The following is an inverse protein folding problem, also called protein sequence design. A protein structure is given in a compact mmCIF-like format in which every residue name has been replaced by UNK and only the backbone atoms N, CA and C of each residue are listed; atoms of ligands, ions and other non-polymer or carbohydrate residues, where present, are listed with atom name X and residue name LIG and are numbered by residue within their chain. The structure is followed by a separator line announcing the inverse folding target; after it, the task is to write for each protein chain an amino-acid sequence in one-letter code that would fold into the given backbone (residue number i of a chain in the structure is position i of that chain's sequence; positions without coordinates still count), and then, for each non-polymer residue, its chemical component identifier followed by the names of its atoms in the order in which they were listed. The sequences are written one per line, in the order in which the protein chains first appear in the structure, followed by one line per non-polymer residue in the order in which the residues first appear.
data_IF_740435131011
#
_entry.id   IF_740435131011
#
_cell.length_a   1.000
_cell.length_b   1.000
_cell.length_c   1.000
_cell.angle_alpha   90.00
_cell.angle_beta   90.00
_cell.angle_gamma   90.00
#
_symmetry.space_group_name_H-M   'P 1'
#
loop_
_entity.id
_entity.type
_entity.pdbx_description
1 polymer ?
#
# COMPACT_ATOMS: atom_id res chain seq x y z
N UNK A 1 1.37 -12.96 -5.93
CA UNK A 1 0.39 -12.35 -5.44
C UNK A 1 0.49 -11.54 -4.03
N UNK A 2 0.96 -10.10 -4.42
CA UNK A 2 1.19 -9.26 -3.38
C UNK A 2 -0.04 -9.14 -2.43
N UNK A 3 0.54 -8.61 -0.82
CA UNK A 3 -0.68 -7.81 0.13
C UNK A 3 -0.04 -6.75 0.22
N UNK A 4 -1.32 -5.95 0.09
CA UNK A 4 -1.41 -4.87 0.65
C UNK A 4 -1.62 -4.33 1.25
N UNK A 5 -2.10 -2.78 1.93
CA UNK A 5 -2.87 -2.42 3.06
C UNK A 5 -3.65 -1.87 2.03
N UNK A 6 -5.60 -2.00 2.45
CA UNK A 6 -6.46 -1.53 1.99
C UNK A 6 -7.29 -0.56 3.01
N UNK A 7 -7.62 0.39 3.15
CA UNK A 7 -8.43 1.32 3.81
C UNK A 7 -10.28 1.01 3.75
N UNK A 8 -10.46 0.34 4.80
CA UNK A 8 -11.76 -0.43 4.35
C UNK A 8 -13.27 0.73 4.18
N UNK A 9 -13.17 1.80 4.23
CA UNK A 9 -14.22 2.66 4.12
C UNK A 9 -13.96 3.68 3.37
N UNK A 10 -12.58 4.07 2.32
CA UNK A 10 -12.27 4.54 1.48
C UNK A 10 -11.56 3.95 0.19
N UNK A 11 -11.47 3.03 0.08
CA UNK A 11 -10.75 2.08 -0.70
C UNK A 11 -9.60 2.46 -1.02
N UNK A 12 -8.59 3.04 -0.06
CA UNK A 12 -7.44 3.86 -0.26
C UNK A 12 -6.28 2.33 0.25
N UNK A 13 -5.64 2.35 -1.08
CA UNK A 13 -4.59 1.80 -0.60
C UNK A 13 -3.52 2.50 -0.45
N UNK A 14 -2.55 2.20 0.75
CA UNK A 14 -1.20 2.61 1.69
C UNK A 14 -0.13 2.99 0.99
N UNK A 15 0.08 4.24 0.83
CA UNK A 15 1.49 4.36 0.31
C UNK A 15 1.56 5.19 1.30
N UNK A 16 3.48 5.25 1.34
CA UNK A 16 4.53 5.49 2.18
C UNK A 16 5.82 5.48 1.36
N UNK A 17 6.67 6.85 2.10
CA UNK A 17 7.72 6.20 1.82
C UNK A 17 9.09 5.21 2.24
N UNK A 18 9.39 4.53 0.99
CA UNK A 18 9.78 3.00 1.40
C UNK A 18 11.54 3.18 0.63
N UNK A 19 11.87 2.36 1.17
CA UNK A 19 13.39 2.67 0.56
C UNK A 19 13.57 1.25 -0.36
N UNK A 20 14.05 0.91 -1.20
CA UNK A 20 14.51 0.17 -2.87
C UNK A 20 15.76 -0.51 -2.04
N UNK A 21 16.32 -1.49 -3.11
CA UNK A 21 17.10 -2.18 -2.19
C UNK A 21 18.46 -1.73 -2.80
N UNK A 22 18.69 -0.80 -3.47
CA UNK A 22 19.42 0.14 -3.60
C UNK A 22 19.96 1.55 -2.67
N UNK A 23 18.89 1.80 -1.53
CA UNK A 23 18.87 2.46 -0.78
C UNK A 23 18.43 3.86 -1.07
N UNK A 24 17.41 3.51 -2.10
CA UNK A 24 16.87 5.11 -2.88
C UNK A 24 15.51 4.84 -1.94
N UNK A 25 15.35 6.44 -1.43
CA UNK A 25 13.81 6.37 -1.09
C UNK A 25 13.00 7.09 -2.34
N UNK A 26 11.57 6.01 -1.87
CA UNK A 26 11.06 6.60 -2.97
C UNK A 26 9.53 6.84 -2.22
N UNK A 27 8.07 7.00 -2.91
CA UNK A 27 6.79 6.94 -1.97
C UNK A 27 6.11 6.18 -3.19
N UNK A 28 5.47 4.91 -2.35
CA UNK A 28 4.78 3.73 -2.87
C UNK A 28 4.18 3.11 -2.06
N UNK A 29 3.48 1.89 -2.78
CA UNK A 29 2.59 0.95 -1.89
C UNK A 29 3.69 0.24 -1.30
N UNK A 30 3.18 0.01 -0.11
CA UNK A 30 3.88 -0.97 0.96
C UNK A 30 2.99 -2.75 0.34
N UNK A 31 4.00 -3.76 0.00
CA UNK A 31 3.31 -4.75 -0.26
C UNK A 31 4.34 -5.73 0.46
N UNK A 32 3.79 -6.76 1.24
CA UNK A 32 4.00 -8.08 0.97
C UNK A 32 4.10 -9.21 0.53
N UNK A 33 5.22 -9.90 0.66
CA UNK A 33 5.23 -11.57 -0.44
C UNK A 33 4.52 -11.78 -0.01
N UNK A 34 3.90 -12.18 1.08
CA UNK A 34 2.91 -13.55 1.53
C UNK A 34 2.05 -12.98 2.77
N UNK A 35 1.31 -13.01 2.37
CA UNK A 35 -0.53 -13.36 3.77
C UNK A 35 0.35 -13.37 5.25
N UNK A 36 0.93 -14.73 5.36
CA UNK A 36 1.36 -15.03 6.55
C UNK A 36 2.36 -13.79 7.10
N UNK A 37 3.23 -13.14 6.54
CA UNK A 37 4.33 -12.06 6.61
C UNK A 37 3.39 -10.94 6.86
N UNK A 38 2.29 -10.38 5.90
CA UNK A 38 1.47 -9.65 6.32
C UNK A 38 0.93 -9.37 7.73
N UNK A 39 -0.02 -10.60 7.73
CA UNK A 39 -0.49 -11.09 9.17
C UNK A 39 0.55 -10.70 10.62
N UNK A 40 1.84 -11.26 10.64
CA UNK A 40 2.65 -10.84 11.31
C UNK A 40 3.11 -9.38 11.73
N UNK A 41 2.96 -8.60 10.82
CA UNK A 41 3.77 -7.37 10.34
C UNK A 41 2.92 -6.02 10.33
N UNK A 42 1.89 -6.22 9.79
CA UNK A 42 1.26 -5.14 9.44
C UNK A 42 0.64 -4.17 10.63
N UNK A 43 0.73 -4.55 11.59
CA UNK A 43 -0.08 -4.03 13.33
C UNK A 43 1.22 -3.26 13.17
N UNK A 44 2.26 -3.95 13.56
CA UNK A 44 3.73 -3.04 13.98
C UNK A 44 3.60 -1.94 12.96
N UNK A 45 3.27 -1.99 11.40
CA UNK A 45 4.31 -1.18 10.47
C UNK A 45 3.61 -0.11 10.24
N UNK A 46 1.48 -0.23 10.60
CA UNK A 46 0.86 1.21 10.55
C UNK A 46 1.26 1.96 12.06
N UNK A 47 1.66 1.03 13.33
CA UNK A 47 1.79 2.42 14.47
C UNK A 47 3.35 2.68 14.06
N UNK A 48 4.51 1.54 13.67
CA UNK A 48 5.36 2.69 13.16
C UNK A 48 4.78 4.19 11.94
N UNK A 49 4.18 3.64 11.11
CA UNK A 49 3.35 5.22 10.19
C UNK A 49 2.77 5.96 10.95
N UNK A 50 2.94 5.96 12.04
CA UNK A 50 1.66 6.80 13.17
C UNK A 50 0.52 6.71 13.07
N UNK A 51 -0.09 5.72 12.42
CA UNK A 51 -1.26 5.85 12.11
C UNK A 51 -2.04 5.18 13.17
N UNK A 52 -3.18 5.63 14.10
CA UNK A 52 -3.78 4.78 15.31
C UNK A 52 -4.97 4.32 14.70
N UNK A 53 -5.18 4.15 13.58
CA UNK A 53 -6.57 3.66 12.87
C UNK A 53 -6.57 2.23 12.83
N UNK A 54 -5.89 1.35 13.29
CA UNK A 54 -5.47 -0.03 12.80
C UNK A 54 -6.97 -0.67 12.62
N UNK A 55 -7.96 -0.32 12.80
CA UNK A 55 -9.35 -1.15 12.56
C UNK A 55 -9.84 -0.32 11.03
N UNK A 56 -9.30 0.42 10.81
CA UNK A 56 -9.43 0.91 9.42
C UNK A 56 -9.03 0.48 8.05
N UNK A 57 -8.12 -0.56 8.31
CA UNK A 57 -6.82 -1.05 7.42
C UNK A 57 -7.58 -2.43 7.45
N UNK A 58 -7.35 -3.20 6.15
CA UNK A 58 -7.57 -4.55 5.82
C UNK A 58 -6.63 -4.98 5.29
N UNK A 59 -6.07 -6.41 5.17
CA UNK A 59 -4.85 -6.95 4.30
C UNK A 59 -5.88 -7.60 3.25
N UNK A 60 -5.43 -6.57 1.56
CA UNK A 60 -5.85 -7.33 0.70
C UNK A 60 -5.31 -7.61 -0.47
N UNK A 61 -5.63 -8.60 -1.33
CA UNK A 61 -4.29 -9.23 -1.92
C UNK A 61 -4.26 -8.58 -3.35
N UNK A 62 -2.84 -7.67 -4.18
CA UNK A 62 -3.15 -7.17 -5.54
C UNK A 62 -2.30 -8.07 -6.15
N UNK A 63 -2.77 -7.71 -7.62
CA UNK A 63 -1.98 -8.21 -8.28
C UNK A 63 -0.15 -7.29 -8.62
N UNK A 64 0.39 -8.61 -8.74
CA UNK A 64 2.31 -7.58 -8.72
C UNK A 64 1.85 -6.65 -9.71
N UNK A 65 1.71 -6.89 -11.22
CA UNK A 65 1.49 -5.87 -12.23
C UNK A 65 0.65 -4.45 -11.88
N UNK A 66 -0.40 -5.05 -10.65
CA UNK A 66 -1.12 -3.46 -10.20
C UNK A 66 -0.40 -2.88 -9.55
N UNK A 67 0.41 -3.51 -8.12
CA UNK A 67 1.44 -2.52 -7.88
C UNK A 67 2.16 -1.82 -8.16
N UNK A 68 3.05 -2.82 -9.53
CA UNK A 68 3.78 -1.61 -10.60
C UNK A 68 2.85 -0.69 -10.88
N UNK A 69 1.94 -0.62 -12.00
CA UNK A 69 1.15 0.35 -11.73
C UNK A 69 0.70 1.76 -10.93
N UNK A 70 0.23 1.08 -9.74
CA UNK A 70 0.07 1.72 -8.99
C UNK A 70 1.08 2.83 -7.87
N UNK A 71 2.59 2.58 -8.59
CA UNK A 71 3.53 3.02 -7.97
C UNK A 71 3.84 3.91 -8.81
N UNK A 72 3.23 3.52 -10.68
CA UNK A 72 3.79 4.40 -11.81
C UNK A 72 2.78 5.37 -11.48
N UNK A 73 1.62 5.38 -11.18
CA UNK A 73 0.83 6.57 -10.80
C UNK A 73 1.08 7.64 -9.55
N UNK A 74 1.81 6.95 -8.50
CA UNK A 74 2.01 7.47 -7.46
C UNK A 74 2.94 8.65 -8.00
N UNK A 75 4.00 8.13 -8.84
CA UNK A 75 5.13 8.99 -9.42
C UNK A 75 6.18 9.47 -8.28
N UNK A 76 6.27 8.84 -7.22
CA UNK A 76 7.20 9.20 -6.07
C UNK A 76 6.41 10.62 -5.59
N UNK A 77 5.27 10.41 -5.96
CA UNK A 77 4.80 11.94 -5.01
C UNK A 77 4.05 11.42 -3.90
N UNK A 78 4.60 12.53 -2.63
CA UNK A 78 3.94 11.91 -1.51
C UNK A 78 2.11 12.91 -1.57
N UNK A 79 2.32 13.70 -2.06
CA UNK A 79 0.92 14.01 -1.96
C UNK A 79 -0.22 13.61 -2.91
N UNK A 80 -0.20 12.16 -3.86
CA UNK A 80 -0.77 11.48 -4.16
C UNK A 80 -1.05 10.41 -4.01
N UNK A 81 -2.30 9.74 -3.37
CA UNK A 81 -3.06 9.09 -2.99
C UNK A 81 -3.44 7.94 -3.89
N UNK A 82 -3.55 6.28 -3.76
CA UNK A 82 -3.46 5.27 -4.32
C UNK A 82 -5.13 4.89 -4.24
N UNK A 83 -6.11 4.85 -4.60
CA UNK A 83 -7.27 3.98 -4.60
C UNK A 83 -8.02 3.19 -5.80
N UNK A 84 -8.53 1.52 -5.28
CA UNK A 84 -8.88 0.65 -5.65
C UNK A 84 -10.46 1.12 -5.88
N UNK A 85 -10.87 1.41 -7.58
CA UNK A 85 -12.30 1.35 -8.24
C UNK A 85 -13.00 0.20 -7.89
N UNK A 86 -14.15 0.17 -8.22
CA UNK A 86 -15.01 -0.52 -7.74
C UNK A 86 -14.89 -2.17 -8.90
N UNK A 87 -13.99 -1.31 -10.31
CA UNK A 87 -13.78 -2.51 -11.32
C UNK A 87 -12.81 -2.96 -11.09
N UNK A 88 -11.90 -2.45 -9.94
CA UNK A 88 -10.47 -3.64 -9.35
C UNK A 88 -9.61 -2.36 -10.24
N UNK A 89 -9.49 -1.53 -10.90
CA UNK A 89 -8.35 -0.62 -11.18
C UNK A 89 -7.95 0.70 -10.13
N UNK A 90 -6.99 0.81 -10.45
CA UNK A 90 -6.06 1.61 -9.94
C UNK A 90 -5.98 3.03 -10.30
N UNK A 91 -6.74 4.05 -9.32
CA UNK A 91 -6.30 5.34 -9.23
C UNK A 91 -5.78 6.23 -8.88
N UNK A 92 -4.65 7.24 -9.15
CA UNK A 92 -3.90 8.16 -8.24
C UNK A 92 -4.84 9.49 -8.09
N UNK A 93 -5.23 9.74 -6.99
CA UNK A 93 -5.69 11.46 -6.80
C UNK A 93 -4.57 12.01 -6.21
#
# INVERSE_FOLDING_TARGET
MPIVLKQKLTEEILSCALINNYDFKYHGVKAWNSRATAEAEYASFILEQGMDELWNWELFELDENQVKIGNVKLNNNPNKHLFLTPEGKLQSR
#
